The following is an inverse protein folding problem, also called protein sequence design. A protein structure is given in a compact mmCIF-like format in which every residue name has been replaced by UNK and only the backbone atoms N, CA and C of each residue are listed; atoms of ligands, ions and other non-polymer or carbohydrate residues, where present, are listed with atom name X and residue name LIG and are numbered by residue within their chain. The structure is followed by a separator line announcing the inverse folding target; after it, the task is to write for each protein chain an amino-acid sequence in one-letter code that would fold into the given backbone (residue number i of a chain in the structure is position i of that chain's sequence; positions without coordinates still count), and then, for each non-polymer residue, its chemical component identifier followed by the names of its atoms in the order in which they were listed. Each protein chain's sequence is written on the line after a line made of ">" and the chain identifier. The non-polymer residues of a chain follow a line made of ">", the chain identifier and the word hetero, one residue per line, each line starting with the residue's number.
data_IF_485286662582
#
_entry.id   IF_485286662582
#
_cell.length_a   1.000
_cell.length_b   1.000
_cell.length_c   1.000
_cell.angle_alpha   90.00
_cell.angle_beta   90.00
_cell.angle_gamma   90.00
#
_symmetry.space_group_name_H-M   'P 1'
#
loop_
_entity.id
_entity.type
_entity.pdbx_description
1 polymer ?
#
# COMPACT_ATOMS: atom_id res chain seq x y z
N UNK A 1 4.91 30.66 -19.07
CA UNK A 1 4.88 30.16 -17.66
C UNK A 1 3.54 29.19 -17.25
N UNK A 2 4.47 27.44 -17.61
CA UNK A 2 3.39 26.61 -17.09
C UNK A 2 2.88 26.70 -15.46
N UNK A 3 1.24 26.94 -15.45
CA UNK A 3 1.27 26.80 -14.20
C UNK A 3 1.52 25.54 -13.75
N UNK A 4 1.83 25.50 -11.79
CA UNK A 4 2.54 24.78 -11.21
C UNK A 4 1.20 23.98 -11.28
N UNK A 5 1.54 22.82 -11.73
CA UNK A 5 -0.19 21.95 -11.02
C UNK A 5 -0.36 21.57 -9.78
N UNK A 6 -2.05 21.87 -10.24
CA UNK A 6 -2.36 22.23 -8.79
C UNK A 6 -2.60 20.87 -7.81
N UNK A 7 -2.98 21.48 -6.60
CA UNK A 7 -2.82 20.44 -5.01
C UNK A 7 -4.38 19.26 -5.57
N UNK A 8 -3.86 18.00 -5.29
CA UNK A 8 -4.85 16.98 -5.50
C UNK A 8 -5.61 16.35 -4.26
N UNK A 9 -6.91 16.11 -4.07
CA UNK A 9 -7.01 15.30 -2.61
C UNK A 9 -6.89 14.31 -3.00
N UNK A 10 -6.06 13.45 -1.93
CA UNK A 10 -5.93 12.21 -1.87
C UNK A 10 -6.28 11.13 -0.96
N UNK A 11 -7.59 10.22 -1.20
CA UNK A 11 -8.34 9.52 -0.58
C UNK A 11 -7.92 8.13 -0.35
N UNK A 12 -7.96 7.25 0.99
CA UNK A 12 -7.70 5.92 0.96
C UNK A 12 -8.14 5.42 1.74
N UNK A 13 -8.97 4.31 1.25
CA UNK A 13 -10.06 3.50 1.40
C UNK A 13 -9.34 2.01 1.96
N UNK A 14 -9.31 1.88 3.25
CA UNK A 14 -8.45 0.35 3.87
C UNK A 14 -9.10 -0.11 4.75
N UNK A 15 -9.51 -1.27 4.77
CA UNK A 15 -10.39 -1.86 5.92
C UNK A 15 -10.51 -1.30 6.92
N UNK A 16 -9.07 -1.13 7.93
CA UNK A 16 -9.56 -0.92 9.31
C UNK A 16 -9.76 0.84 9.43
N UNK A 17 -9.06 1.31 8.38
CA UNK A 17 -9.14 2.99 8.75
C UNK A 17 -9.37 3.71 6.98
N UNK A 18 -10.09 5.45 7.07
CA UNK A 18 -10.68 6.25 5.68
C UNK A 18 -9.25 7.10 5.79
N UNK A 19 -8.81 7.58 5.02
CA UNK A 19 -7.64 8.78 5.29
C UNK A 19 -8.29 9.77 4.18
N UNK A 20 -7.41 10.99 4.26
CA UNK A 20 -8.15 12.15 3.21
C UNK A 20 -6.76 12.78 3.50
N UNK A 21 -6.17 13.45 2.66
CA UNK A 21 -5.31 14.40 2.80
C UNK A 21 -4.57 15.37 1.23
N UNK A 22 -4.64 16.78 1.32
CA UNK A 22 -4.15 17.01 -0.09
C UNK A 22 -2.57 17.36 -0.08
N UNK A 23 -2.78 16.90 -1.45
CA UNK A 23 -0.83 16.80 -1.79
C UNK A 23 -0.77 17.74 -2.85
N UNK A 24 0.32 18.62 -2.87
CA UNK A 24 1.07 19.43 -4.02
C UNK A 24 1.50 18.17 -5.34
N UNK A 25 2.35 18.62 -6.11
CA UNK A 25 2.89 18.56 -7.47
C UNK A 25 4.05 18.09 -7.12
N UNK A 26 4.87 18.62 -5.87
CA UNK A 26 6.03 18.37 -5.09
C UNK A 26 5.76 17.41 -4.22
N UNK A 27 4.74 16.66 -4.11
CA UNK A 27 4.69 15.19 -3.10
C UNK A 27 4.32 16.20 -1.30
N UNK A 28 3.93 17.73 -0.90
CA UNK A 28 3.86 18.23 0.13
C UNK A 28 2.65 17.96 0.34
N UNK A 29 2.60 17.37 1.61
CA UNK A 29 1.14 16.83 2.13
C UNK A 29 0.50 17.90 3.50
N UNK A 30 -0.25 19.02 2.84
CA UNK A 30 -0.40 20.24 3.31
C UNK A 30 -1.90 20.21 4.32
N UNK A 31 -2.55 18.93 4.40
CA UNK A 31 -3.38 18.60 5.39
C UNK A 31 -3.33 16.66 5.34
N UNK A 32 -3.81 16.17 6.39
CA UNK A 32 -3.61 15.05 6.59
C UNK A 32 -4.77 14.31 7.92
N UNK A 33 -5.69 13.83 7.26
CA UNK A 33 -7.07 13.11 8.63
C UNK A 33 -7.40 11.77 7.92
N UNK A 34 -7.66 11.02 9.15
CA UNK A 34 -7.67 9.80 9.46
C UNK A 34 -8.88 9.19 10.38
N UNK A 35 -9.98 8.14 10.15
CA UNK A 35 -10.77 7.47 10.76
C UNK A 35 -10.96 6.69 10.80
N UNK A 36 -11.74 5.91 11.51
CA UNK A 36 -11.95 4.05 11.40
C UNK A 36 -12.75 3.97 10.38
N UNK A 37 -12.60 3.05 9.31
CA UNK A 37 -13.15 2.64 8.04
C UNK A 37 -14.52 2.14 8.81
N UNK A 38 -14.95 1.51 9.88
CA UNK A 38 -16.07 0.74 10.14
C UNK A 38 -16.54 -0.36 9.12
N UNK A 39 -15.04 -1.05 8.37
CA UNK A 39 -15.82 -1.60 7.07
C UNK A 39 -16.95 -2.44 7.25
N UNK A 40 -17.62 -2.85 8.62
CA UNK A 40 -18.40 -3.84 8.20
C UNK A 40 -20.16 -3.18 8.37
N UNK A 41 -20.12 -2.02 8.15
CA UNK A 41 -21.09 -1.14 7.78
C UNK A 41 -21.38 -0.74 6.16
N UNK A 42 -20.20 -1.15 5.97
CA UNK A 42 -20.74 -1.32 4.13
C UNK A 42 -20.32 0.30 3.11
N UNK A 43 -20.26 0.18 2.26
CA UNK A 43 -20.15 0.75 1.23
C UNK A 43 -20.62 2.15 1.44
N UNK A 44 -22.31 1.83 1.71
CA UNK A 44 -23.22 3.40 1.54
C UNK A 44 -23.14 4.26 2.90
N UNK A 45 -22.44 3.10 3.97
CA UNK A 45 -22.15 4.09 5.25
C UNK A 45 -20.33 4.83 5.03
N UNK A 46 -19.66 4.04 4.50
CA UNK A 46 -17.95 4.35 4.17
C UNK A 46 -18.09 6.07 3.47
N UNK A 47 -18.32 5.46 2.34
CA UNK A 47 -18.22 6.76 1.52
C UNK A 47 -18.73 7.88 1.68
N UNK A 48 -19.87 8.57 2.18
CA UNK A 48 -20.24 9.23 2.79
C UNK A 48 -19.29 10.27 3.61
N UNK A 49 -18.75 9.08 4.77
CA UNK A 49 -17.88 9.66 5.62
C UNK A 49 -16.44 9.97 4.93
N UNK A 50 -16.09 9.60 4.00
CA UNK A 50 -14.73 9.65 3.68
C UNK A 50 -14.77 10.44 2.49
N UNK A 51 -16.02 11.01 1.94
CA UNK A 51 -16.24 12.07 1.56
C UNK A 51 -16.24 13.24 2.53
N UNK A 52 -16.60 13.09 3.60
CA UNK A 52 -16.97 14.52 4.95
C UNK A 52 -15.50 14.52 5.23
N UNK A 53 -14.89 13.29 5.41
CA UNK A 53 -13.24 13.47 5.56
C UNK A 53 -12.36 14.22 5.07
N UNK A 54 -12.94 13.74 3.35
CA UNK A 54 -11.95 14.63 2.44
C UNK A 54 -12.25 16.39 2.23
N UNK A 55 -13.51 16.62 2.44
CA UNK A 55 -13.92 17.99 3.17
C UNK A 55 -13.13 18.53 4.04
N UNK A 56 -12.90 17.64 5.07
CA UNK A 56 -12.65 18.15 6.03
C UNK A 56 -11.08 18.47 5.99
N UNK A 57 -10.45 17.58 5.21
CA UNK A 57 -9.01 17.72 4.62
C UNK A 57 -8.69 18.64 3.86
N UNK A 58 -9.75 19.21 2.92
CA UNK A 58 -9.35 20.42 2.21
C UNK A 58 -9.27 21.78 3.11
N UNK A 59 -10.54 22.18 3.97
CA UNK A 59 -10.81 22.71 4.76
C UNK A 59 -9.63 23.04 6.08
N UNK A 60 -8.64 22.09 6.12
CA UNK A 60 -7.04 21.90 6.87
C UNK A 60 -6.10 22.35 6.43
N UNK A 61 -6.15 22.16 5.01
CA UNK A 61 -4.99 22.61 4.48
C UNK A 61 -5.37 24.14 4.36
N UNK A 62 -6.14 24.63 4.59
CA UNK A 62 -5.85 26.45 4.25
C UNK A 62 -5.85 27.06 2.80
N UNK A 63 -6.49 25.88 1.90
CA UNK A 63 -6.82 25.83 0.36
C UNK A 63 -7.69 26.26 0.22
N UNK A 64 -8.49 27.01 -0.60
CA UNK A 64 -9.65 27.26 -1.09
C UNK A 64 -10.10 25.67 -1.89
N UNK A 65 -11.40 25.19 -2.01
CA UNK A 65 -12.24 24.39 -3.01
C UNK A 65 -11.58 24.25 -4.45
N UNK A 66 -11.15 25.49 -4.66
CA UNK A 66 -11.07 26.05 -6.33
C UNK A 66 -10.24 25.70 -6.85
N UNK A 67 -9.06 25.75 -5.63
CA UNK A 67 -7.58 25.41 -5.84
C UNK A 67 -7.41 23.66 -6.38
N UNK A 68 -8.56 23.12 -5.71
CA UNK A 68 -8.21 21.53 -6.06
C UNK A 68 -8.63 20.98 -6.78
N UNK A 69 -7.83 20.37 -7.78
CA UNK A 69 -7.93 20.27 -9.72
C UNK A 69 -8.50 18.91 -9.34
N UNK A 70 -8.32 17.30 -8.67
CA UNK A 70 -8.87 16.53 -9.04
C UNK A 70 -8.82 15.79 -7.75
N UNK A 71 -9.33 14.27 -7.63
CA UNK A 71 -9.58 13.48 -6.35
C UNK A 71 -8.62 12.21 -6.91
N UNK A 72 -7.47 11.71 -6.16
CA UNK A 72 -7.08 10.47 -6.27
C UNK A 72 -7.78 9.34 -4.93
N UNK A 73 -8.01 8.23 -5.63
CA UNK A 73 -9.13 7.14 -4.69
C UNK A 73 -7.68 5.87 -4.62
N UNK A 74 -7.54 5.84 -3.23
CA UNK A 74 -6.55 4.50 -3.17
C UNK A 74 -7.13 3.48 -2.74
N UNK A 75 -8.06 1.56 -2.74
CA UNK A 75 -8.34 1.21 -2.31
C UNK A 75 -8.26 -0.07 -2.83
N UNK A 76 -7.98 -1.21 -1.98
CA UNK A 76 -7.64 -2.62 -1.71
C UNK A 76 -9.15 -3.45 -2.94
N UNK A 77 -7.74 -4.16 -3.36
CA UNK A 77 -8.69 -4.77 -4.60
C UNK A 77 -9.45 -6.43 -4.26
N UNK A 78 -10.23 -7.11 -5.47
CA UNK A 78 -10.01 -6.47 -6.81
C UNK A 78 -11.05 -5.30 -7.09
N UNK A 79 -10.57 -4.41 -8.05
CA UNK A 79 -10.57 -3.38 -8.77
C UNK A 79 -11.07 -3.20 -10.14
N UNK A 80 -11.36 -2.48 -10.46
CA UNK A 80 -11.43 -2.15 -12.14
C UNK A 80 -11.27 -0.75 -12.06
N UNK A 81 -10.09 -0.12 -12.22
CA UNK A 81 -9.50 1.42 -12.21
C UNK A 81 -9.83 2.30 -13.48
N UNK A 82 -9.83 1.67 -14.51
CA UNK A 82 -10.19 2.23 -15.82
C UNK A 82 -12.03 2.51 -15.80
N UNK A 83 -12.75 1.68 -14.72
CA UNK A 83 -14.15 1.87 -14.75
C UNK A 83 -14.39 2.63 -13.79
N UNK A 84 -13.30 2.48 -12.41
CA UNK A 84 -13.61 3.32 -11.31
C UNK A 84 -14.34 2.52 -10.69
N UNK A 85 -14.52 1.14 -10.41
CA UNK A 85 -15.49 0.15 -9.60
C UNK A 85 -14.67 -0.62 -8.61
N UNK A 86 -14.86 -0.86 -7.71
CA UNK A 86 -14.38 -1.53 -6.48
C UNK A 86 -15.14 -2.80 -6.42
N UNK A 87 -14.81 -4.57 -6.94
CA UNK A 87 -15.36 -5.44 -7.40
C UNK A 87 -15.82 -6.63 -5.59
N UNK A 88 -14.89 -6.51 -5.46
CA UNK A 88 -15.22 -7.58 -3.98
C UNK A 88 -14.18 -7.53 -3.32
N UNK A 89 -13.13 -6.42 -2.05
CA UNK A 89 -12.51 -6.39 -1.41
C UNK A 89 -12.41 -7.58 -0.38
N UNK A 90 -11.80 -8.20 0.33
CA UNK A 90 -11.75 -9.32 0.95
C UNK A 90 -12.04 -8.26 2.52
N UNK A 91 -11.10 -7.54 2.72
CA UNK A 91 -11.39 -6.28 3.63
C UNK A 91 -12.61 -5.55 3.78
N UNK A 92 -13.24 -5.28 2.94
CA UNK A 92 -14.60 -4.14 2.45
C UNK A 92 -15.81 -4.79 2.44
N UNK A 93 -16.32 -5.65 3.49
CA UNK A 93 -17.41 -6.43 3.64
C UNK A 93 -18.78 -5.74 2.96
N UNK A 94 -19.36 -6.22 1.91
CA UNK A 94 -20.65 -5.38 1.39
C UNK A 94 -20.28 -4.82 0.04
N UNK A 95 -19.25 -4.62 -0.26
CA UNK A 95 -18.68 -4.19 -1.69
C UNK A 95 -18.58 -5.17 -2.36
N UNK A 96 -19.90 -5.08 -3.69
CA UNK A 96 -19.85 -5.66 -4.60
C UNK A 96 -20.07 -4.54 -5.95
N UNK A 97 -18.70 -4.58 -6.53
CA UNK A 97 -19.17 -3.69 -8.26
C UNK A 97 -19.91 -2.41 -7.95
N UNK A 98 -19.47 -1.82 -6.50
CA UNK A 98 -19.41 -0.39 -6.24
C UNK A 98 -18.64 0.83 -7.16
N UNK A 99 -19.35 1.44 -7.25
CA UNK A 99 -18.41 2.48 -8.63
C UNK A 99 -18.06 3.90 -8.24
N UNK A 100 -16.97 3.82 -7.13
CA UNK A 100 -16.71 4.26 -6.53
C UNK A 100 -15.87 5.89 -6.83
N UNK A 101 -15.75 5.75 -8.19
CA UNK A 101 -15.36 6.82 -8.81
C UNK A 101 -16.50 7.70 -9.66
N UNK A 102 -17.57 7.53 -9.38
CA UNK A 102 -18.78 8.00 -10.42
C UNK A 102 -19.00 8.65 -8.89
N UNK A 103 -19.41 7.79 -7.93
CA UNK A 103 -19.73 8.53 -6.21
C UNK A 103 -19.16 9.86 -5.95
N UNK A 104 -17.52 9.66 -6.23
CA UNK A 104 -16.65 10.56 -5.86
C UNK A 104 -16.94 11.86 -6.67
N UNK A 105 -16.74 11.68 -8.24
CA UNK A 105 -17.15 12.49 -9.13
C UNK A 105 -18.68 13.69 -8.63
N UNK A 106 -19.13 12.92 -8.14
CA UNK A 106 -20.67 13.62 -7.90
C UNK A 106 -20.68 14.26 -6.76
N UNK A 107 -19.49 13.78 -5.84
CA UNK A 107 -19.73 14.48 -4.01
C UNK A 107 -18.53 15.26 -4.58
N UNK A 108 -17.64 15.23 -5.03
CA UNK A 108 -16.66 16.41 -5.63
C UNK A 108 -16.72 17.53 -6.12
N UNK A 109 -17.70 17.02 -7.44
CA UNK A 109 -17.42 17.68 -8.71
C UNK A 109 -16.25 17.84 -9.62
N UNK A 110 -15.26 16.75 -9.06
CA UNK A 110 -14.19 16.87 -10.12
C UNK A 110 -13.47 15.85 -10.66
N UNK A 111 -12.45 15.76 -11.53
CA UNK A 111 -11.76 14.57 -12.66
C UNK A 111 -11.60 13.54 -11.18
N UNK A 112 -11.95 11.77 -10.94
CA UNK A 112 -11.37 10.79 -10.17
C UNK A 112 -10.52 10.10 -10.91
N UNK A 113 -9.61 9.64 -10.37
CA UNK A 113 -8.56 8.44 -10.58
C UNK A 113 -8.63 7.43 -9.75
N UNK A 114 -9.27 6.27 -9.64
CA UNK A 114 -9.02 5.45 -8.72
C UNK A 114 -8.34 4.28 -9.29
N UNK A 115 -7.41 3.75 -8.05
CA UNK A 115 -5.95 2.55 -8.23
C UNK A 115 -6.49 2.05 -6.98
N UNK A 116 -5.62 0.41 -7.16
CA UNK A 116 -4.83 -0.38 -5.78
C UNK A 116 -4.50 0.38 -5.17
N UNK A 117 -4.26 0.05 -3.56
CA UNK A 117 -3.90 1.47 -2.53
C UNK A 117 -2.34 1.12 -2.62
N UNK A 118 -2.06 -0.46 -2.76
CA UNK A 118 -0.44 -0.74 -2.74
C UNK A 118 0.39 -0.17 -3.77
N UNK A 119 -0.14 0.18 -5.22
CA UNK A 119 -0.10 0.26 -6.26
C UNK A 119 -0.29 1.86 -6.73
N UNK A 120 -0.87 2.59 -6.11
CA UNK A 120 -0.80 3.55 -5.67
C UNK A 120 0.25 4.28 -4.80
N UNK A 121 0.43 3.43 -3.68
CA UNK A 121 1.72 3.45 -2.51
C UNK A 121 2.99 3.60 -3.36
N UNK A 122 3.21 2.51 -4.27
CA UNK A 122 4.22 2.74 -4.97
C UNK A 122 4.11 3.44 -6.06
N UNK A 123 3.09 3.95 -6.61
CA UNK A 123 3.48 5.60 -6.91
C UNK A 123 3.86 6.38 -6.53
N UNK A 124 3.36 7.20 -5.58
CA UNK A 124 4.06 8.00 -4.28
C UNK A 124 4.97 7.65 -3.74
N UNK A 125 5.78 6.63 -3.76
CA UNK A 125 7.12 6.24 -3.39
C UNK A 125 7.71 6.46 -4.76
N UNK A 126 7.43 6.05 -6.11
CA UNK A 126 8.56 6.43 -6.91
C UNK A 126 8.62 7.65 -7.44
N UNK A 127 7.47 8.89 -7.51
CA UNK A 127 7.63 10.22 -7.62
C UNK A 127 8.34 10.69 -6.18
N UNK A 128 8.00 10.60 -4.95
CA UNK A 128 8.11 11.96 -4.34
C UNK A 128 8.88 10.80 -3.13
N UNK A 129 9.14 9.87 -3.07
CA UNK A 129 9.37 8.68 -1.93
C UNK A 129 10.74 7.97 -1.84
N UNK A 130 11.36 7.49 -1.50
CA UNK A 130 12.26 6.54 -1.66
C UNK A 130 13.01 6.30 -2.50
N UNK A 131 11.82 5.70 -3.95
CA UNK A 131 12.13 5.67 -5.47
C UNK A 131 12.34 6.66 -6.45
N UNK A 132 12.17 7.90 -5.63
CA UNK A 132 12.50 9.15 -7.36
C UNK A 132 13.60 8.77 -6.95
N UNK A 133 13.68 8.56 -9.12
CA UNK A 133 14.41 8.96 -10.01
C UNK A 133 15.38 7.13 -9.88
N UNK A 134 14.78 6.29 -9.35
CA UNK A 134 15.03 4.95 -9.87
C UNK A 134 13.78 4.20 -10.95
N UNK A 135 14.30 3.35 -11.52
CA UNK A 135 13.47 2.78 -12.50
C UNK A 135 12.94 1.77 -12.78
N UNK A 136 13.60 0.65 -11.13
CA UNK A 136 13.13 -0.91 -11.33
C UNK A 136 12.77 -0.81 -9.74
N UNK A 137 11.50 -0.44 -9.11
CA UNK A 137 11.08 -0.75 -7.69
C UNK A 137 10.08 -1.58 -7.14
N UNK A 138 9.69 -2.05 -6.27
CA UNK A 138 9.37 -2.85 -5.73
C UNK A 138 8.45 -2.49 -4.67
N UNK A 139 7.48 -1.89 -4.64
CA UNK A 139 6.78 -1.32 -3.08
C UNK A 139 6.30 -2.65 -2.25
N UNK A 140 6.08 -2.90 -1.11
CA UNK A 140 5.18 -3.79 -0.37
C UNK A 140 4.87 -2.55 1.12
N UNK A 141 3.19 -3.26 1.37
CA UNK A 141 2.65 -2.94 2.27
C UNK A 141 2.61 -4.01 3.15
N UNK A 142 3.36 -4.25 4.43
CA UNK A 142 2.97 -4.76 5.37
C UNK A 142 1.87 -4.20 6.28
N UNK A 143 0.90 -4.64 6.33
CA UNK A 143 -0.68 -3.58 6.99
C UNK A 143 -1.30 -4.80 7.63
N UNK A 144 -2.63 -4.40 7.80
CA UNK A 144 -3.84 -5.59 7.70
C UNK A 144 -3.46 -6.76 7.36
N UNK A 145 -3.74 -6.52 5.73
CA UNK A 145 -3.03 -7.65 4.57
C UNK A 145 -1.59 -7.58 4.33
N UNK A 146 -1.29 -7.82 3.19
CA UNK A 146 -0.01 -7.67 2.75
C UNK A 146 -0.56 -7.16 1.35
N UNK A 147 0.10 -5.82 0.88
CA UNK A 147 -0.15 -5.52 -0.80
C UNK A 147 1.13 -5.03 -1.31
N UNK A 148 1.14 -5.16 -3.10
CA UNK A 148 2.66 -4.97 -3.72
C UNK A 148 1.81 -3.69 -4.74
N UNK A 149 3.38 -2.92 -4.72
CA UNK A 149 2.97 -2.29 -6.40
C UNK A 149 4.39 -2.61 -6.63
N UNK A 150 4.32 -2.48 -8.14
CA UNK A 150 5.69 -2.35 -8.75
C UNK A 150 6.24 -1.97 -9.74
N UNK A 151 7.48 -0.57 -9.99
CA UNK A 151 7.72 -0.50 -10.75
C UNK A 151 8.75 -0.95 -11.80
N UNK A 152 8.51 -0.43 -13.37
CA UNK A 152 9.18 -1.41 -14.32
C UNK A 152 9.59 -0.37 -15.23
N UNK A 153 10.97 0.07 -15.20
CA UNK A 153 11.30 0.85 -16.63
C UNK A 153 10.75 2.40 -16.35
N UNK A 154 10.86 2.83 -15.09
CA UNK A 154 9.78 4.14 -14.45
C UNK A 154 8.92 3.71 -14.53
N UNK A 155 7.72 3.10 -15.01
CA UNK A 155 6.51 3.24 -15.35
C UNK A 155 5.70 1.95 -14.05
N UNK A 156 4.30 2.03 -13.65
CA UNK A 156 3.77 0.91 -12.50
C UNK A 156 3.74 0.20 -13.56
N UNK A 157 3.50 -1.18 -12.97
CA UNK A 157 3.35 -2.02 -13.43
C UNK A 157 1.89 -2.70 -13.64
N UNK A 158 1.09 -2.56 -13.91
CA UNK A 158 -0.38 -2.91 -13.58
C UNK A 158 -0.75 -4.66 -14.25
N UNK A 159 0.15 -5.11 -15.22
CA UNK A 159 -0.28 -6.56 -15.33
C UNK A 159 -1.87 -6.13 -16.81
N UNK A 160 -2.35 -7.13 -17.35
CA UNK A 160 -3.17 -7.24 -18.50
C UNK A 160 -4.65 -7.02 -17.88
N UNK A 161 -5.14 -7.23 -16.54
CA UNK A 161 -6.30 -6.63 -16.13
C UNK A 161 -6.69 -5.47 -14.66
N UNK A 162 -5.29 -4.80 -14.77
CA UNK A 162 -5.02 -3.68 -13.94
C UNK A 162 -4.88 -4.44 -12.49
N UNK A 163 -4.55 -5.53 -12.36
CA UNK A 163 -4.39 -5.85 -11.04
C UNK A 163 -3.01 -7.04 -10.31
N UNK A 164 -1.88 -6.74 -11.39
CA UNK A 164 -0.94 -6.68 -11.11
C UNK A 164 0.22 -6.79 -10.02
N UNK A 165 0.86 -7.18 -9.24
CA UNK A 165 1.41 -6.69 -7.96
C UNK A 165 0.92 -7.80 -6.75
N UNK A 166 0.14 -8.27 -6.94
CA UNK A 166 -0.47 -9.10 -5.80
C UNK A 166 0.79 -9.80 -4.89
N UNK A 167 1.77 -9.16 -4.24
CA UNK A 167 3.33 -10.04 -4.01
C UNK A 167 2.56 -10.30 -2.63
N UNK A 168 1.46 -10.12 -1.66
CA UNK A 168 1.42 -10.93 -0.62
C UNK A 168 0.79 -12.01 -0.93
N UNK A 169 0.31 -12.72 -2.10
CA UNK A 169 0.39 -13.87 -2.38
C UNK A 169 1.35 -14.77 -2.93
N UNK A 170 2.31 -14.21 -3.24
CA UNK A 170 3.62 -15.18 -3.78
C UNK A 170 4.00 -16.59 -2.28
N UNK A 171 3.50 -17.71 -2.66
CA UNK A 171 4.04 -18.75 -1.87
C UNK A 171 4.83 -18.89 -1.19
N UNK A 172 5.59 -18.58 0.05
CA UNK A 172 6.61 -18.75 0.80
C UNK A 172 6.91 -20.35 1.22
N UNK A 173 5.54 -20.97 1.65
CA UNK A 173 5.35 -22.42 1.96
C UNK A 173 4.30 -23.01 1.28
N UNK A 174 4.19 -24.21 0.60
CA UNK A 174 3.40 -24.33 -0.10
C UNK A 174 2.49 -25.60 0.59
N UNK A 175 3.00 -25.89 1.65
CA UNK A 175 2.15 -26.83 2.39
C UNK A 175 1.59 -25.72 3.68
N UNK A 176 1.90 -24.87 3.89
CA UNK A 176 1.69 -23.54 4.86
C UNK A 176 0.71 -23.83 5.55
N UNK A 177 0.46 -22.37 6.20
CA UNK A 177 -1.46 -21.62 6.94
C UNK A 177 -1.98 -21.05 5.29
N UNK A 178 -2.99 -21.34 5.61
CA UNK A 178 -4.21 -20.82 4.65
C UNK A 178 -4.44 -19.11 5.21
N UNK A 179 -4.28 -18.84 3.72
CA UNK A 179 -4.13 -17.24 3.26
C UNK A 179 -5.85 -16.57 3.67
N UNK A 180 -6.44 -15.96 4.37
CA UNK A 180 -7.58 -14.80 4.30
C UNK A 180 -8.08 -14.69 3.18
N UNK A 181 -6.80 -13.55 2.63
CA UNK A 181 -7.26 -12.92 1.49
C UNK A 181 -7.76 -13.39 0.63
N UNK A 182 -7.17 -14.60 -0.22
CA UNK A 182 -6.96 -15.44 -1.36
C UNK A 182 -7.56 -16.82 -1.16
N UNK A 183 -7.58 -17.27 -0.13
CA UNK A 183 -8.21 -18.51 0.48
C UNK A 183 -7.28 -19.68 -0.16
N UNK A 184 -5.64 -19.52 -0.39
CA UNK A 184 -4.81 -20.08 -0.76
C UNK A 184 -3.91 -20.26 0.29
N UNK A 185 -3.14 -21.89 0.55
CA UNK A 185 -2.17 -21.93 1.00
C UNK A 185 -0.68 -21.28 0.95
N UNK A 186 -0.28 -20.93 1.91
CA UNK A 186 1.12 -20.64 2.38
C UNK A 186 1.68 -19.14 1.70
N UNK A 187 1.04 -18.32 1.27
CA UNK A 187 1.05 -16.76 0.94
C UNK A 187 1.90 -16.11 1.97
N UNK A 188 3.23 -15.19 1.24
CA UNK A 188 3.59 -14.19 2.09
C UNK A 188 2.54 -13.88 2.90
N UNK A 189 1.44 -13.30 2.41
CA UNK A 189 0.61 -12.06 3.78
C UNK A 189 0.00 -13.30 5.09
N UNK A 190 -0.14 -14.35 4.77
CA UNK A 190 -0.16 -15.44 6.02
C UNK A 190 0.69 -15.65 6.92
N UNK A 191 1.91 -14.98 7.20
CA UNK A 191 2.58 -14.79 8.13
C UNK A 191 3.16 -13.79 8.60
N UNK A 192 3.16 -12.68 7.38
CA UNK A 192 3.31 -11.03 8.09
C UNK A 192 2.40 -10.10 7.80
N UNK A 193 1.57 -10.36 7.63
CA UNK A 193 0.35 -9.23 7.83
C UNK A 193 0.43 -9.17 9.09
N UNK A 194 -0.14 -8.07 9.46
CA UNK A 194 -0.76 -7.11 10.70
C UNK A 194 -1.11 -8.43 11.85
N UNK A 195 -2.48 -8.73 11.11
CA UNK A 195 -3.43 -9.67 11.15
C UNK A 195 -3.10 -11.32 11.69
N UNK A 196 -2.24 -11.55 10.56
CA UNK A 196 -1.61 -12.87 10.37
C UNK A 196 -0.82 -12.67 11.80
N UNK A 197 0.07 -11.79 12.04
CA UNK A 197 0.77 -11.89 13.11
C UNK A 197 0.45 -12.52 14.47
N UNK A 198 -1.02 -11.25 14.84
CA UNK A 198 -1.38 -11.28 15.70
C UNK A 198 -2.43 -12.87 15.99
N UNK A 199 -2.57 -13.31 15.08
CA UNK A 199 -3.43 -14.58 14.97
C UNK A 199 -2.21 -15.75 15.41
N UNK A 200 -1.50 -15.80 14.74
CA UNK A 200 -0.37 -16.90 14.84
C UNK A 200 -0.12 -16.78 16.31
N UNK A 201 0.30 -15.65 17.63
CA UNK A 201 0.70 -14.95 18.67
C UNK A 201 -1.08 -15.72 19.68
N UNK A 202 -2.00 -15.20 19.12
CA UNK A 202 -2.96 -16.10 19.81
C UNK A 202 -3.31 -17.79 19.30
N UNK A 203 -3.10 -18.42 18.77
CA UNK A 203 -2.53 -19.87 18.67
C UNK A 203 -1.53 -20.26 19.27
N UNK A 204 -0.48 -19.41 19.41
CA UNK A 204 0.74 -20.10 20.52
C UNK A 204 0.10 -19.50 21.75
N UNK A 205 -0.80 -19.36 22.05
CA UNK A 205 -1.10 -19.09 23.77
C UNK A 205 -0.36 -18.19 24.04
N UNK A 206 0.31 -16.99 23.16
CA UNK A 206 0.53 -16.02 23.67
C UNK A 206 -0.09 -14.31 24.06
N UNK A 207 0.51 -13.27 24.68
CA UNK A 207 -0.67 -12.82 25.40
C UNK A 207 -0.56 -11.23 24.36
N UNK A 208 -0.33 -11.54 23.41
CA UNK A 208 -0.23 -10.68 22.67
C UNK A 208 -1.41 -10.16 21.45
N UNK A 209 -2.26 -8.96 21.42
CA UNK A 209 -3.23 -8.82 20.94
C UNK A 209 -3.13 -8.24 19.27
N UNK A 210 -1.89 -7.65 19.19
CA UNK A 210 -1.62 -6.87 17.90
C UNK A 210 0.04 -7.50 17.14
N UNK A 211 0.51 -6.90 16.00
CA UNK A 211 1.82 -7.61 15.90
C UNK A 211 2.44 -6.01 16.78
N UNK A 212 2.52 -4.86 16.99
CA UNK A 212 3.16 -4.41 17.89
C UNK A 212 3.32 -4.85 19.29
N UNK A 213 2.45 -5.33 19.78
CA UNK A 213 2.64 -6.20 20.81
C UNK A 213 3.73 -7.19 20.77
N UNK A 214 3.49 -7.73 19.56
CA UNK A 214 4.41 -8.79 19.83
C UNK A 214 6.05 -8.67 19.26
N UNK A 215 6.11 -7.32 18.35
CA UNK A 215 7.27 -6.49 18.18
C UNK A 215 8.39 -6.08 19.19
N UNK A 216 7.24 -5.50 20.31
CA UNK A 216 7.86 -5.33 21.77
C UNK A 216 7.72 -5.86 22.69
N UNK A 217 7.55 -7.15 22.38
CA UNK A 217 7.91 -8.45 23.45
C UNK A 217 8.82 -8.80 23.21
N UNK A 218 9.07 -9.08 21.53
CA UNK A 218 10.46 -9.73 20.75
C UNK A 218 11.38 -8.50 21.52
N UNK A 219 11.58 -7.75 21.04
CA UNK A 219 12.88 -6.55 21.84
C UNK A 219 12.95 -6.35 23.17
N UNK A 220 12.02 -6.85 24.23
CA UNK A 220 12.19 -7.13 25.36
C UNK A 220 12.65 -8.18 25.93
N UNK A 221 12.93 -9.77 24.77
CA UNK A 221 13.16 -10.58 24.96
C UNK A 221 12.64 -11.78 25.24
N UNK A 222 10.84 -11.64 25.45
CA UNK A 222 10.06 -12.71 25.61
C UNK A 222 10.51 -13.79 24.24
N UNK A 223 10.38 -14.89 24.77
CA UNK A 223 10.94 -16.00 24.11
C UNK A 223 9.87 -16.55 23.28
N UNK A 224 8.61 -16.23 22.94
CA UNK A 224 7.92 -16.81 22.35
C UNK A 224 7.07 -15.63 21.63
N UNK A 225 7.41 -14.08 21.74
CA UNK A 225 7.38 -13.25 20.86
C UNK A 225 8.44 -13.17 19.58
N UNK A 226 10.02 -13.39 20.39
CA UNK A 226 10.96 -13.79 19.72
C UNK A 226 10.96 -14.86 18.55
N UNK A 227 10.71 -15.85 18.86
CA UNK A 227 9.92 -17.11 18.20
C UNK A 227 9.43 -16.39 16.79
N UNK A 228 8.45 -16.27 16.96
CA UNK A 228 7.37 -15.55 16.34
C UNK A 228 7.38 -14.74 15.42
N UNK A 229 8.35 -14.21 15.90
CA UNK A 229 8.83 -12.77 15.06
C UNK A 229 10.21 -13.69 14.20
N UNK A 230 10.78 -14.43 14.49
CA UNK A 230 11.75 -14.67 13.61
C UNK A 230 11.14 -15.36 12.48
N UNK A 231 9.93 -16.46 12.79
CA UNK A 231 9.54 -17.33 11.51
C UNK A 231 8.88 -15.72 10.62
N UNK A 232 8.23 -14.77 11.21
CA UNK A 232 7.87 -13.92 10.31
C UNK A 232 8.93 -13.10 9.48
N UNK A 233 10.45 -12.83 10.37
CA UNK A 233 11.18 -12.54 9.45
C UNK A 233 11.82 -13.00 8.35
N UNK A 234 11.34 -14.80 8.63
CA UNK A 234 12.07 -15.68 7.75
C UNK A 234 11.10 -15.61 6.16
N UNK A 235 9.55 -15.59 6.56
CA UNK A 235 8.77 -15.62 5.65
C UNK A 235 8.98 -14.50 4.84
N UNK A 236 9.02 -13.41 5.50
CA UNK A 236 9.01 -12.01 4.47
C UNK A 236 10.75 -12.09 3.43
N UNK A 237 11.48 -12.85 4.38
CA UNK A 237 12.77 -13.19 3.40
C UNK A 237 12.62 -13.99 2.55
N UNK A 238 12.25 -14.88 2.71
CA UNK A 238 12.17 -16.18 1.36
C UNK A 238 10.90 -15.27 -0.04
N UNK A 239 10.17 -14.18 0.83
CA UNK A 239 9.07 -13.81 -0.58
C UNK A 239 9.75 -12.54 -1.33
N UNK A 240 10.56 -12.05 -0.60
CA UNK A 240 11.63 -10.95 -0.60
C UNK A 240 12.47 -11.04 -1.91
N UNK A 241 13.15 -12.32 -1.32
CA UNK A 241 13.99 -13.14 -2.31
C UNK A 241 13.46 -13.55 -3.68
N UNK A 242 12.52 -14.14 -4.02
CA UNK A 242 11.45 -14.26 -4.59
C UNK A 242 11.12 -13.56 -5.76
N UNK A 243 10.98 -12.10 -5.02
CA UNK A 243 10.54 -11.24 -5.86
C UNK A 243 11.71 -10.29 -6.36
N UNK A 244 12.86 -10.05 -5.67
CA UNK A 244 14.14 -10.03 -6.34
C UNK A 244 14.51 -10.68 -7.52
N UNK A 245 14.52 -12.15 -7.48
CA UNK A 245 15.02 -12.98 -8.35
C UNK A 245 14.13 -12.41 -9.65
N UNK A 246 12.69 -12.46 -9.29
CA UNK A 246 11.78 -12.38 -10.66
C UNK A 246 11.64 -11.13 -11.27
N UNK A 247 12.07 -9.85 -10.44
CA UNK A 247 12.08 -8.09 -10.80
C UNK A 247 13.49 -7.45 -11.18
N UNK A 248 14.23 -8.19 -10.87
CA UNK A 248 15.74 -7.58 -10.19
C UNK A 248 15.18 -6.21 -10.27
N UNK A 249 15.04 -5.95 -8.55
CA UNK A 249 14.64 -4.19 -8.61
C UNK A 249 15.92 -3.31 -8.17
N UNK A 250 16.49 -2.07 -8.72
CA UNK A 250 17.10 -1.68 -7.61
C UNK A 250 16.77 -0.87 -6.27
N UNK A 251 15.53 -1.49 -6.34
CA UNK A 251 15.18 -1.22 -4.46
C UNK A 251 13.86 -1.44 -4.31
N UNK A 252 13.70 -1.87 -3.02
CA UNK A 252 12.57 -2.52 -2.30
C UNK A 252 11.85 -1.81 -1.18
N UNK A 253 10.88 -1.48 -1.25
CA UNK A 253 10.13 -0.07 0.00
C UNK A 253 9.35 -0.99 0.55
N UNK A 254 9.79 -0.94 1.81
CA UNK A 254 8.71 -1.54 2.62
C UNK A 254 7.68 -0.79 3.51
N UNK A 255 6.75 -0.61 3.42
CA UNK A 255 5.24 0.61 4.02
C UNK A 255 4.32 -0.53 5.01
N UNK A 256 3.90 0.27 5.55
CA UNK A 256 2.90 -0.26 6.32
C UNK A 256 2.80 0.12 7.83
N UNK A 257 1.94 -0.77 8.76
CA UNK A 257 2.07 -0.95 10.37
C UNK A 257 3.05 -1.62 10.51
N UNK A 258 3.29 -2.68 9.96
CA UNK A 258 4.41 -3.34 10.62
C UNK A 258 6.15 -3.13 10.42
N UNK A 259 5.93 -2.32 9.63
CA UNK A 259 7.42 -1.50 9.70
C UNK A 259 7.92 -0.78 10.76
N UNK A 260 7.09 -0.31 11.53
CA UNK A 260 7.14 0.35 12.80
C UNK A 260 8.42 -0.64 13.77
N UNK A 261 8.13 -1.52 13.61
CA UNK A 261 9.22 -2.59 14.06
C UNK A 261 10.57 -2.01 13.96
N UNK A 262 11.07 -1.58 12.76
CA UNK A 262 12.03 -0.78 12.56
C UNK A 262 13.20 -2.02 12.46
N UNK A 263 14.41 -1.39 12.95
CA UNK A 263 15.47 -2.19 12.67
C UNK A 263 15.24 -3.90 12.88
N UNK A 264 14.62 -4.63 13.86
CA UNK A 264 13.66 -5.57 14.27
C UNK A 264 13.12 -6.07 13.25
N UNK A 265 12.87 -5.84 11.76
CA UNK A 265 12.50 -6.19 10.81
C UNK A 265 13.65 -5.92 10.09
N UNK A 266 13.82 -5.42 9.60
CA UNK A 266 14.62 -4.05 8.55
C UNK A 266 15.56 -4.93 8.22
N UNK A 267 16.66 -5.15 9.54
CA UNK A 267 18.48 -5.65 9.75
C UNK A 267 18.51 -6.85 8.76
N UNK A 268 17.91 -7.74 9.39
CA UNK A 268 17.57 -9.76 9.14
C UNK A 268 17.13 -9.19 7.83
N UNK A 269 16.17 -8.95 7.57
CA UNK A 269 15.76 -9.14 6.09
C UNK A 269 16.60 -8.42 4.55
N UNK A 270 17.14 -7.30 5.31
CA UNK A 270 18.47 -7.16 4.62
C UNK A 270 19.42 -8.48 4.62
N UNK A 271 19.78 -8.25 5.30
CA UNK A 271 21.24 -9.65 5.30
C UNK A 271 20.44 -10.78 4.32
N UNK A 272 19.56 -11.64 4.69
CA UNK A 272 18.62 -12.62 4.31
C UNK A 272 18.38 -12.33 2.54
N UNK A 273 18.13 -11.11 2.16
CA UNK A 273 18.10 -11.16 0.91
C UNK A 273 18.97 -10.92 -0.16
N UNK A 274 20.60 -10.58 1.05
CA UNK A 274 21.94 -10.24 0.33
C UNK A 274 22.32 -11.89 0.27
N UNK A 275 22.01 -12.14 1.06
CA UNK A 275 22.39 -13.54 1.12
C UNK A 275 21.87 -15.05 0.22
N UNK A 276 20.48 -14.72 0.09
CA UNK A 276 19.77 -15.50 -0.68
C UNK A 276 19.10 -15.52 -2.43
N UNK A 277 18.98 -14.25 -2.24
CA UNK A 277 18.67 -13.59 -4.08
C UNK A 277 19.77 -14.03 -4.60
N UNK A 278 19.58 -14.51 -6.40
CA UNK A 278 20.78 -14.19 -6.85
C UNK A 278 21.52 -13.51 -6.86
N UNK A 279 22.62 -13.55 -7.35
CA UNK A 279 23.78 -12.40 -8.39
C UNK A 279 23.71 -12.17 -9.69
N UNK A 280 23.46 -10.97 -9.94
CA UNK A 280 23.82 -9.79 -8.94
C UNK A 280 22.68 -9.09 -8.43
N UNK A 281 22.14 -9.27 -8.67
CA UNK A 281 20.95 -8.81 -7.80
C UNK A 281 20.00 -8.83 -6.18
N UNK A 282 20.86 -9.75 -5.89
CA UNK A 282 21.10 -10.23 -3.75
C UNK A 282 22.27 -8.72 -3.77
N UNK A 283 23.06 -8.55 -4.48
CA UNK A 283 23.57 -7.37 -3.87
C UNK A 283 23.85 -6.31 -4.01
N UNK A 284 23.17 -5.82 -5.15
CA UNK A 284 22.76 -4.48 -5.71
C UNK A 284 21.68 -4.12 -5.38
N UNK A 285 20.26 -4.66 -4.83
CA UNK A 285 18.96 -4.02 -3.99
C UNK A 285 19.29 -3.60 -2.91
N UNK A 286 18.65 -2.33 -2.93
CA UNK A 286 18.31 -1.97 -1.29
C UNK A 286 17.34 -2.06 -0.93
N UNK A 287 16.93 -2.55 0.28
CA UNK A 287 15.77 -2.91 0.93
C UNK A 287 15.27 -1.17 2.43
N UNK A 288 15.25 -0.83 1.93
CA UNK A 288 14.36 0.72 2.96
C UNK A 288 12.58 0.69 3.46
N UNK A 289 13.04 1.35 4.37
CA UNK A 289 11.24 1.89 4.85
C UNK A 289 10.96 3.08 3.97
N UNK A 290 9.48 2.82 3.83
CA UNK A 290 8.89 4.40 3.86
C UNK A 290 9.10 4.89 4.33
N UNK A 291 9.23 6.34 3.95
CA UNK A 291 9.23 7.63 4.55
C UNK A 291 8.44 8.35 4.76
N UNK A 292 7.10 8.09 4.20
CA UNK A 292 5.93 8.24 4.23
C UNK A 292 5.36 7.90 5.59
N UNK A 293 5.29 6.86 5.97
CA UNK A 293 4.65 6.24 7.35
C UNK A 293 2.85 6.27 6.76
N UNK A 294 2.36 6.55 7.58
CA UNK A 294 0.55 6.58 7.67
C UNK A 294 0.27 7.53 6.41
N UNK A 295 0.60 8.36 6.09
CA UNK A 295 0.52 9.45 4.79
C UNK A 295 0.77 8.58 3.79
N UNK A 296 1.14 7.48 3.16
CA UNK A 296 1.69 6.41 2.36
C UNK A 296 0.16 6.44 1.36
N UNK A 297 -0.84 6.07 1.63
CA UNK A 297 -1.71 5.97 0.91
C UNK A 297 -2.41 7.00 0.21
N UNK A 298 -2.83 8.52 1.29
CA UNK A 298 -2.70 10.01 0.71
C UNK A 298 -2.13 10.56 -0.55
N UNK A 299 -0.64 10.26 -0.21
CA UNK A 299 -0.05 10.70 -1.46
C UNK A 299 -0.21 9.50 -2.51
N UNK A 300 0.36 8.51 -2.30
CA UNK A 300 -0.20 7.13 -3.38
C UNK A 300 -1.56 7.96 -4.05
N UNK A 301 -2.25 7.76 -3.53
CA UNK A 301 -3.78 8.28 -4.10
C UNK A 301 -3.23 9.37 -4.96
N UNK A 302 -2.75 10.48 -4.14
CA UNK A 302 -2.41 11.78 -5.38
C UNK A 302 -1.14 11.77 -6.57
N UNK A 303 -0.63 10.79 -5.81
CA UNK A 303 0.58 10.53 -7.21
C UNK A 303 -0.03 9.92 -8.67
N UNK A 304 -0.94 8.58 -8.16
CA UNK A 304 -1.91 8.61 -9.81
C UNK A 304 -2.82 9.98 -10.54
N UNK A 305 -2.63 10.63 -9.80
CA UNK A 305 -3.22 12.10 -10.42
C UNK A 305 -2.70 12.24 -11.48
N UNK A 306 -1.13 12.66 -10.98
CA UNK A 306 -0.28 13.30 -11.54
C UNK A 306 0.14 12.45 -12.39
N UNK A 307 0.22 11.20 -12.23
CA UNK A 307 1.02 9.89 -13.17
C UNK A 307 -0.22 10.31 -14.44
N UNK A 308 -1.33 10.20 -14.41
CA UNK A 308 -2.50 10.03 -15.48
C UNK A 308 -1.97 11.70 -16.49
N UNK A 309 -2.01 12.62 -15.93
CA UNK A 309 -2.05 13.98 -16.69
C UNK A 309 -0.43 13.56 -17.50
N UNK A 310 0.50 13.20 -16.92
CA UNK A 310 1.82 13.54 -17.54
C UNK A 310 1.92 12.25 -18.81
N UNK A 311 0.60 11.10 -18.75
CA UNK A 311 0.75 10.25 -20.03
C UNK A 311 -0.26 11.20 -21.14
N UNK A 312 -1.19 12.14 -20.59
CA UNK A 312 -1.87 12.62 -21.63
C UNK A 312 -0.68 13.73 -22.51
N UNK A 313 -0.05 14.11 -22.22
CA UNK A 313 1.14 14.78 -22.77
C UNK A 313 1.58 14.26 -23.49
N UNK A 314 1.86 12.52 -23.63
CA UNK A 314 2.45 11.70 -24.60
C UNK A 314 2.03 11.69 -26.05
N UNK A 315 2.23 11.77 -26.82
CA UNK A 315 1.35 11.34 -28.55
C UNK A 315 1.86 10.15 -28.45
N UNK A 316 0.42 9.57 -28.91
CA UNK A 316 0.77 8.41 -29.31
C UNK A 316 1.32 8.03 -30.56
N UNK A 317 3.17 7.65 -30.23
CA UNK A 317 3.74 6.96 -31.24
C UNK A 317 3.41 5.69 -31.38
N UNK A 318 2.52 5.99 -33.61
CA UNK A 318 2.47 4.83 -34.00
C UNK A 318 3.50 3.82 -34.35
#
# INVERSE_FOLDING_TARGET
>A
MIAAPSPVLGLDIGGTKLAAGVVDADGVVHSFAVEPSRAHEGPDAALPRLFDLGRRAVAESNLEWSAIEAVGIGCGGPLDAERGVVSAPPHLPGWRDVHVAELARNAFERPVTLENDATAAAAGEHRWGAGAGVRHMVYLTLSTGVGGGVVIGGSLFRGASGNGGELGHVTVDWRGRGCRGCGRRGCLEAYVSGTSIAERAREAGLPFATAEDVANAARAGDAGASALWAETVEALSCGLISIVNLFEPELVVLGGGVTRSGELLIEPVRAAVRAGAMRPAGEAVEVVLSPFGERVGVVGAAAIVYDRAGLEDVPANG
#
